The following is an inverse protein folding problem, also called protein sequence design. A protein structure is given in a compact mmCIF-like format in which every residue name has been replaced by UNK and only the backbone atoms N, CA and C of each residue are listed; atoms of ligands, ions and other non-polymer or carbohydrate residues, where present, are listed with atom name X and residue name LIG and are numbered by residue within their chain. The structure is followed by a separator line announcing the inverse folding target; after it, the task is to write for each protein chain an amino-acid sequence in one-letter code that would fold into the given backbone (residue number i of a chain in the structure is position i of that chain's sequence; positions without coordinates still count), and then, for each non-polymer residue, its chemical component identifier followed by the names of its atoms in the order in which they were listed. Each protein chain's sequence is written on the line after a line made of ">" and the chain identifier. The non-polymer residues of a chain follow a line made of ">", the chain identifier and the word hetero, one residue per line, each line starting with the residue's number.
data_IF_592144999221
#
_entry.id   IF_592144999221
#
_cell.length_a   1.000
_cell.length_b   1.000
_cell.length_c   1.000
_cell.angle_alpha   90.00
_cell.angle_beta   90.00
_cell.angle_gamma   90.00
#
_symmetry.space_group_name_H-M   'P 1'
#
loop_
_entity.id
_entity.type
_entity.pdbx_description
1 polymer ?
#
# COMPACT_ATOMS: atom_id res chain seq x y z
N UNK A 1 23.46 -25.80 -10.45
CA UNK A 1 23.16 -24.42 -9.43
C UNK A 1 22.28 -24.19 -8.94
N UNK A 2 21.22 -24.94 -8.19
CA UNK A 2 19.80 -25.04 -7.65
C UNK A 2 19.99 -23.29 -6.97
N UNK A 3 18.86 -22.64 -7.90
CA UNK A 3 18.67 -21.28 -7.10
C UNK A 3 17.91 -21.52 -6.09
N UNK A 4 18.85 -21.41 -4.79
CA UNK A 4 17.56 -21.37 -3.61
C UNK A 4 17.02 -20.33 -3.61
N UNK A 5 15.77 -20.35 -4.25
CA UNK A 5 14.84 -19.17 -4.54
C UNK A 5 14.40 -18.64 -2.49
N UNK A 6 14.81 -17.46 -2.22
CA UNK A 6 14.15 -16.84 -1.38
C UNK A 6 12.91 -17.12 -1.06
N UNK A 7 12.70 -18.01 0.06
CA UNK A 7 11.57 -19.01 0.21
C UNK A 7 10.56 -17.63 0.62
N UNK A 8 10.64 -16.25 0.92
CA UNK A 8 9.99 -15.82 1.55
C UNK A 8 9.37 -14.76 0.45
N UNK A 9 10.34 -14.62 -0.91
CA UNK A 9 9.97 -13.32 -2.24
C UNK A 9 8.71 -13.87 -2.82
N UNK A 10 8.40 -15.16 -2.80
CA UNK A 10 6.60 -14.81 -3.43
C UNK A 10 5.54 -14.70 -2.92
N UNK A 11 5.88 -15.07 -1.24
CA UNK A 11 4.86 -14.72 -0.52
C UNK A 11 4.65 -12.89 -0.64
N UNK A 12 5.85 -12.39 -0.85
CA UNK A 12 5.75 -11.16 -0.65
C UNK A 12 5.27 -10.41 -1.65
N UNK A 13 5.53 -11.12 -3.05
CA UNK A 13 5.28 -10.65 -3.86
C UNK A 13 3.13 -10.40 -4.12
N UNK A 14 2.57 -12.23 -3.57
CA UNK A 14 1.30 -11.67 -3.64
C UNK A 14 0.92 -11.36 -2.67
N UNK A 15 1.62 -10.58 -1.63
CA UNK A 15 1.10 -9.64 -0.47
C UNK A 15 0.95 -8.40 -1.19
N UNK A 16 1.93 -8.05 -2.06
CA UNK A 16 1.95 -6.45 -2.26
C UNK A 16 1.08 -6.33 -3.60
N UNK A 17 1.07 -7.71 -3.95
CA UNK A 17 -0.09 -7.70 -5.17
C UNK A 17 -1.17 -7.12 -4.61
N UNK A 18 -1.64 -8.00 -3.79
CA UNK A 18 -3.11 -7.63 -3.09
C UNK A 18 -3.49 -6.16 -2.81
N UNK A 19 -2.68 -5.79 -1.92
CA UNK A 19 -2.29 -4.49 -1.01
C UNK A 19 -2.62 -3.48 -2.47
N UNK A 20 -1.78 -3.77 -3.68
CA UNK A 20 -2.59 -2.96 -4.74
C UNK A 20 -3.37 -2.88 -5.33
N UNK A 21 -4.13 -4.39 -5.62
CA UNK A 21 -5.37 -4.23 -5.40
C UNK A 21 -6.42 -3.64 -4.48
N UNK A 22 -6.29 -4.35 -3.62
CA UNK A 22 -7.03 -3.12 -2.12
C UNK A 22 -7.26 -1.92 -2.16
N UNK A 23 -6.40 -1.23 -2.56
CA UNK A 23 -5.58 0.19 -2.75
C UNK A 23 -6.38 0.40 -4.07
N UNK A 24 -6.09 0.27 -5.11
CA UNK A 24 -7.16 0.70 -6.67
C UNK A 24 -8.82 0.31 -6.03
N UNK A 25 -9.28 -0.64 -5.17
CA UNK A 25 -10.48 -0.73 -5.29
C UNK A 25 -11.08 0.32 -4.39
N UNK A 26 -10.48 0.65 -3.45
CA UNK A 26 -10.74 1.75 -2.15
C UNK A 26 -10.62 2.79 -3.18
N UNK A 27 -9.92 3.00 -3.67
CA UNK A 27 -9.67 5.42 -4.49
C UNK A 27 -10.44 5.01 -5.54
N UNK A 28 -11.05 3.74 -6.30
CA UNK A 28 -11.81 4.22 -7.62
C UNK A 28 -13.08 4.00 -7.09
N UNK A 29 -13.54 3.61 -5.99
CA UNK A 29 -15.10 3.33 -5.31
C UNK A 29 -15.51 4.65 -4.88
N UNK A 30 -17.00 5.17 -4.55
CA UNK A 30 -17.48 5.90 -4.74
C UNK A 30 -17.88 6.16 -2.72
N UNK A 31 -17.02 5.23 -1.98
CA UNK A 31 -17.75 4.69 -0.51
C UNK A 31 -16.75 5.16 0.55
N UNK A 32 -15.55 5.97 0.24
CA UNK A 32 -14.90 6.82 1.20
C UNK A 32 -15.30 6.59 2.08
N UNK A 33 -16.42 7.86 1.89
CA UNK A 33 -17.10 8.00 3.42
C UNK A 33 -18.83 8.30 2.77
N UNK A 34 -19.34 8.48 3.66
CA UNK A 34 -20.82 8.81 3.37
C UNK A 34 -21.11 10.10 4.19
N UNK A 35 -21.92 11.12 3.75
CA UNK A 35 -22.42 11.93 5.31
C UNK A 35 -24.08 11.80 4.87
N UNK A 36 -24.64 11.42 5.87
CA UNK A 36 -26.03 11.23 5.75
C UNK A 36 -26.58 12.71 6.44
N UNK A 37 -27.62 13.65 5.64
CA UNK A 37 -28.79 14.60 5.81
C UNK A 37 -29.60 14.08 6.32
N UNK A 38 -30.64 14.62 6.87
CA UNK A 38 -32.25 15.20 6.89
C UNK A 38 -32.87 14.18 5.55
N UNK A 39 -32.61 14.51 4.63
CA UNK A 39 -33.00 14.52 3.31
C UNK A 39 -32.26 13.91 1.57
N UNK A 40 -30.90 13.95 2.31
CA UNK A 40 -29.87 13.84 1.22
C UNK A 40 -28.85 12.73 1.84
N UNK A 41 -28.40 12.04 0.80
CA UNK A 41 -27.19 10.89 1.32
C UNK A 41 -26.11 11.61 0.28
N UNK A 42 -24.61 11.63 1.05
CA UNK A 42 -23.82 12.14 0.13
C UNK A 42 -22.68 10.99 0.91
N UNK A 43 -22.43 10.15 -0.77
CA UNK A 43 -21.44 9.28 -1.14
C UNK A 43 -20.25 9.89 -1.97
N UNK A 44 -19.30 9.65 -1.21
CA UNK A 44 -17.69 10.58 -2.09
C UNK A 44 -16.94 9.53 -1.76
N UNK A 45 -15.87 9.47 -2.52
CA UNK A 45 -14.73 8.74 -3.05
C UNK A 45 -13.76 9.98 -3.13
N UNK A 46 -12.25 9.50 -3.62
CA UNK A 46 -11.36 10.20 -3.24
C UNK A 46 -11.69 11.28 -4.28
N UNK A 47 -11.82 10.75 -5.43
CA UNK A 47 -12.01 11.41 -7.04
C UNK A 47 -13.34 12.29 -7.21
N UNK A 48 -14.38 11.74 -6.96
CA UNK A 48 -15.54 11.95 -7.13
C UNK A 48 -16.50 11.73 -5.80
N UNK A 49 -17.33 13.10 -5.74
CA UNK A 49 -18.77 12.90 -5.06
C UNK A 49 -19.96 12.52 -5.96
N UNK A 50 -20.81 11.77 -4.86
CA UNK A 50 -22.37 11.94 -5.71
C UNK A 50 -23.47 11.87 -4.62
N UNK A 51 -24.44 12.45 -4.87
CA UNK A 51 -25.38 13.46 -4.24
C UNK A 51 -26.83 12.62 -4.42
N UNK A 52 -27.47 11.97 -3.38
CA UNK A 52 -28.57 11.25 -3.82
C UNK A 52 -29.50 11.83 -2.80
N UNK A 53 -30.44 12.84 -3.57
CA UNK A 53 -31.77 13.42 -3.00
C UNK A 53 -32.91 12.52 -3.78
N UNK A 54 -34.31 12.93 -2.78
CA UNK A 54 -35.48 12.02 -3.34
C UNK A 54 -35.68 11.85 -4.42
N UNK A 55 -35.39 12.63 -5.20
CA UNK A 55 -35.93 12.31 -6.90
C UNK A 55 -34.81 12.47 -7.55
N UNK A 56 -33.74 12.72 -7.71
CA UNK A 56 -32.40 12.61 -8.66
C UNK A 56 -31.15 12.64 -7.69
N UNK A 57 -30.03 11.93 -8.68
CA UNK A 57 -28.97 11.81 -8.33
C UNK A 57 -27.76 12.26 -9.44
N UNK A 58 -27.17 12.96 -8.55
CA UNK A 58 -25.93 13.97 -9.37
C UNK A 58 -24.42 13.61 -9.03
N UNK A 59 -23.72 13.57 -9.71
CA UNK A 59 -22.09 13.36 -9.54
C UNK A 59 -21.36 14.41 -10.02
N UNK A 60 -20.55 14.50 -9.27
CA UNK A 60 -19.82 15.64 -9.58
C UNK A 60 -17.98 15.09 -9.48
N UNK A 61 -16.98 16.20 -10.32
CA UNK A 61 -15.51 16.03 -8.77
C UNK A 61 -15.32 16.67 -8.02
N UNK A 62 -14.73 15.90 -7.50
CA UNK A 62 -14.16 16.48 -6.27
C UNK A 62 -13.97 18.07 -6.17
N UNK A 63 -13.56 18.62 -6.40
CA UNK A 63 -13.55 19.95 -6.85
C UNK A 63 -14.42 20.74 -5.91
N UNK A 64 -14.88 20.79 -5.47
CA UNK A 64 -15.42 21.46 -3.79
C UNK A 64 -14.90 21.59 -2.66
N UNK A 65 -14.20 20.22 -2.56
CA UNK A 65 -13.03 20.17 -1.29
C UNK A 65 -11.85 20.28 -1.46
N UNK A 66 -11.46 20.12 -2.64
CA UNK A 66 -10.16 20.29 -3.40
C UNK A 66 -9.79 22.30 -2.77
N UNK A 67 -10.70 22.95 -2.80
CA UNK A 67 -10.34 24.28 -1.85
C UNK A 67 -9.68 24.26 -0.94
N UNK A 68 -9.67 23.24 -0.05
CA UNK A 68 -9.29 22.56 1.44
C UNK A 68 -7.69 22.34 1.02
N UNK A 69 -6.39 23.17 1.50
CA UNK A 69 -5.11 22.51 0.95
C UNK A 69 -4.78 21.02 1.31
N UNK A 70 -5.47 20.33 2.48
CA UNK A 70 -5.40 19.67 3.24
C UNK A 70 -5.74 18.81 2.41
N UNK A 71 -7.23 18.64 1.61
CA UNK A 71 -7.71 17.40 0.71
C UNK A 71 -6.68 17.40 -0.45
N UNK A 72 -6.33 18.57 -1.35
CA UNK A 72 -5.24 18.05 -1.89
C UNK A 72 -3.86 17.81 -1.86
N UNK A 73 -3.45 18.05 -0.56
CA UNK A 73 -2.57 17.06 0.28
C UNK A 73 -2.89 15.60 0.51
N UNK A 74 -3.92 15.35 0.96
CA UNK A 74 -4.49 14.22 0.88
C UNK A 74 -4.73 12.96 -0.28
N UNK A 75 -5.16 13.71 -1.39
CA UNK A 75 -5.18 13.59 -2.74
C UNK A 75 -3.75 13.17 -3.33
N UNK A 76 -2.68 14.16 -3.46
CA UNK A 76 -1.25 13.86 -3.76
C UNK A 76 -0.69 12.76 -3.22
N UNK A 77 -0.75 12.69 -1.78
CA UNK A 77 -0.24 11.54 -1.07
C UNK A 77 -0.27 9.97 -1.40
N UNK A 78 -2.18 9.99 -1.26
CA UNK A 78 -3.04 8.67 -1.84
C UNK A 78 -1.88 8.44 -3.15
N UNK A 79 -2.16 9.50 -4.36
CA UNK A 79 -1.45 9.11 -5.24
C UNK A 79 0.06 9.05 -5.50
N UNK A 80 1.23 9.25 -4.95
CA UNK A 80 2.15 8.76 -4.08
C UNK A 80 2.11 7.92 -4.24
N UNK A 81 1.37 7.00 -2.71
CA UNK A 81 1.40 5.93 -2.22
C UNK A 81 1.00 5.01 -3.37
N UNK A 82 0.24 5.23 -4.10
CA UNK A 82 -0.06 4.24 -5.49
C UNK A 82 1.05 3.94 -6.25
N UNK A 83 1.46 5.01 -6.72
CA UNK A 83 2.87 4.89 -7.67
C UNK A 83 3.96 3.78 -7.36
N UNK A 84 4.12 4.16 -5.21
CA UNK A 84 5.12 3.55 -4.62
C UNK A 84 5.07 1.99 -4.76
N UNK A 85 3.32 1.42 -4.79
CA UNK A 85 2.75 0.47 -4.85
C UNK A 85 3.37 -0.39 -6.20
N UNK A 86 2.70 0.37 -7.11
CA UNK A 86 3.42 0.34 -8.59
C UNK A 86 5.12 -0.50 -8.63
N UNK A 87 5.41 1.07 -8.15
CA UNK A 87 7.16 0.44 -7.81
C UNK A 87 7.43 -0.98 -7.81
N UNK A 88 6.98 -0.51 -6.20
CA UNK A 88 7.21 -1.73 -5.44
C UNK A 88 6.97 -3.14 -6.28
N UNK A 89 6.01 -3.49 -6.44
CA UNK A 89 5.63 -5.08 -7.16
C UNK A 89 6.84 -5.25 -8.63
N UNK A 90 6.97 -3.94 -9.18
CA UNK A 90 8.06 -3.85 -10.31
C UNK A 90 9.32 -4.41 -9.64
N UNK A 91 9.77 -3.99 -8.58
CA UNK A 91 11.03 -4.11 -7.80
C UNK A 91 10.96 -5.29 -7.04
N UNK A 92 10.07 -6.13 -6.65
CA UNK A 92 10.23 -7.59 -6.31
C UNK A 92 9.60 -8.35 -7.31
N UNK A 93 9.41 -8.04 -8.21
CA UNK A 93 8.94 -8.74 -9.06
C UNK A 93 10.59 -8.87 -10.10
N UNK A 94 11.46 -7.75 -10.28
CA UNK A 94 12.92 -7.70 -10.86
C UNK A 94 13.90 -8.94 -9.48
N UNK A 95 13.50 -8.86 -8.26
CA UNK A 95 14.19 -9.25 -8.02
C UNK A 95 13.65 -10.78 -8.20
N UNK A 96 12.98 -11.65 -7.83
CA UNK A 96 12.22 -12.54 -8.27
C UNK A 96 13.13 -13.23 -9.71
N UNK A 97 12.80 -12.39 -11.06
CA UNK A 97 13.32 -13.14 -12.24
C UNK A 97 14.17 -12.90 -12.52
N UNK A 98 15.26 -11.67 -12.02
CA UNK A 98 16.37 -11.07 -12.82
C UNK A 98 18.00 -11.21 -11.45
N UNK A 99 17.78 -11.22 -10.73
CA UNK A 99 18.69 -10.68 -9.67
C UNK A 99 18.24 -10.36 -7.81
N UNK A 100 18.21 -12.14 -7.66
CA UNK A 100 17.43 -12.39 -5.74
C UNK A 100 18.79 -12.04 -4.95
N UNK A 101 19.67 -12.52 -5.63
CA UNK A 101 21.20 -11.80 -4.74
C UNK A 101 21.82 -10.43 -4.52
N UNK A 102 21.29 -9.47 -5.30
CA UNK A 102 21.61 -7.91 -5.57
C UNK A 102 21.30 -7.25 -4.16
N UNK A 103 22.02 -7.06 -3.13
CA UNK A 103 22.14 -6.44 -2.11
C UNK A 103 21.49 -5.17 -2.03
N UNK A 104 22.26 -3.96 -3.17
CA UNK A 104 21.48 -2.64 -3.51
C UNK A 104 19.77 -3.05 -4.20
N UNK A 105 19.61 -3.89 -4.74
CA UNK A 105 17.92 -4.19 -5.07
C UNK A 105 17.21 -4.27 -3.73
N UNK A 106 17.79 -5.04 -2.72
CA UNK A 106 16.87 -5.86 -1.86
C UNK A 106 16.72 -4.32 -0.58
N UNK A 107 18.04 -3.31 -0.68
CA UNK A 107 17.30 -2.28 -0.15
C UNK A 107 16.52 -0.95 -0.84
N UNK A 108 16.73 -1.14 -2.08
CA UNK A 108 15.72 -0.17 -2.48
C UNK A 108 14.53 -0.69 -2.76
N UNK A 109 14.14 -2.05 -3.08
CA UNK A 109 12.92 -2.37 -2.45
C UNK A 109 12.06 -2.31 -1.27
N UNK A 110 12.70 -2.31 0.15
CA UNK A 110 12.48 -2.38 0.99
C UNK A 110 12.17 -0.42 0.94
N UNK A 111 13.33 0.49 0.84
CA UNK A 111 12.85 1.99 0.81
C UNK A 111 11.37 2.40 -0.12
N UNK A 112 10.99 1.45 -1.25
CA UNK A 112 10.43 2.31 -2.19
C UNK A 112 8.70 1.25 -1.57
N UNK A 113 8.84 -0.32 -0.96
CA UNK A 113 7.53 -0.52 -0.13
C UNK A 113 7.12 0.45 1.03
N UNK A 114 8.42 0.47 1.63
CA UNK A 114 7.84 1.67 3.05
C UNK A 114 7.33 2.77 2.61
N UNK A 115 8.36 3.79 1.40
CA UNK A 115 7.66 4.85 1.45
C UNK A 115 6.37 4.92 0.84
N UNK A 116 5.74 3.86 0.37
CA UNK A 116 4.30 3.91 -0.54
C UNK A 116 3.44 3.95 0.91
N UNK A 117 3.65 3.30 1.89
CA UNK A 117 2.98 3.17 3.29
C UNK A 117 2.65 4.52 3.89
N UNK A 118 4.36 5.32 3.72
CA UNK A 118 4.16 6.21 4.59
C UNK A 118 3.05 7.46 3.73
N UNK A 119 3.51 6.89 2.99
CA UNK A 119 2.68 8.29 1.71
C UNK A 119 1.14 8.03 2.00
N UNK A 120 0.73 6.96 1.78
CA UNK A 120 -0.84 6.72 2.24
C UNK A 120 -1.20 6.97 3.42
N UNK A 121 -0.32 6.47 4.93
CA UNK A 121 -0.45 6.93 6.08
C UNK A 121 0.09 8.14 6.46
N UNK A 122 0.08 8.96 6.01
CA UNK A 122 0.20 10.40 5.95
C UNK A 122 -0.79 10.95 5.14
N UNK A 123 -1.24 10.51 3.61
CA UNK A 123 -2.98 10.76 3.19
C UNK A 123 -4.08 10.41 4.41
N UNK A 124 -3.98 9.18 4.51
CA UNK A 124 -5.13 8.84 5.43
C UNK A 124 -5.38 9.56 6.62
N UNK A 125 -3.97 10.04 7.47
CA UNK A 125 -4.14 10.36 8.87
C UNK A 125 -4.89 12.08 8.35
N UNK A 126 -4.25 12.98 7.55
CA UNK A 126 -4.77 14.31 6.64
C UNK A 126 -6.11 13.76 7.19
N UNK A 127 -6.99 12.95 5.91
CA UNK A 127 -8.17 12.77 5.95
C UNK A 127 -9.17 12.88 6.78
N UNK A 128 -8.45 11.39 8.08
CA UNK A 128 -8.97 11.38 9.29
C UNK A 128 -9.02 12.27 10.25
N UNK A 129 -8.04 13.26 10.23
CA UNK A 129 -7.76 14.73 11.00
C UNK A 129 -8.98 15.90 10.73
N UNK A 130 -8.89 16.16 9.29
CA UNK A 130 -9.84 17.11 9.18
C UNK A 130 -11.46 16.69 8.65
N UNK A 131 -11.61 15.10 8.83
CA UNK A 131 -12.69 15.01 7.60
C UNK A 131 -14.11 15.82 8.42
N UNK A 132 -13.98 16.49 9.64
CA UNK A 132 -14.73 16.74 10.56
C UNK A 132 -15.55 18.46 9.48
N UNK A 133 -14.82 18.91 9.06
CA UNK A 133 -14.42 20.30 8.43
C UNK A 133 -15.36 19.83 6.94
N UNK A 134 -15.59 18.90 6.64
CA UNK A 134 -16.19 18.50 5.34
C UNK A 134 -17.74 18.45 5.97
N UNK A 135 -18.17 18.26 6.82
CA UNK A 135 -19.87 18.59 7.34
C UNK A 135 -19.90 19.76 6.96
N UNK A 136 -20.65 20.43 6.35
CA UNK A 136 -21.28 22.35 6.11
C UNK A 136 -22.47 21.85 6.77
N UNK A 137 -23.30 20.89 7.38
CA UNK A 137 -24.82 21.29 8.14
C UNK A 137 -24.50 20.80 9.44
N UNK A 138 -25.36 21.56 10.21
CA UNK A 138 -25.19 20.72 11.65
C UNK A 138 -26.18 19.50 11.82
N UNK A 139 -26.38 18.88 10.73
CA UNK A 139 -27.27 17.67 10.92
C UNK A 139 -26.65 16.62 10.10
N UNK A 140 -25.59 16.82 9.59
CA UNK A 140 -24.19 16.11 8.56
C UNK A 140 -24.08 15.26 9.69
N UNK A 141 -24.40 13.80 9.40
CA UNK A 141 -23.44 12.88 9.91
C UNK A 141 -21.95 12.10 8.72
N UNK A 142 -21.16 12.15 9.46
CA UNK A 142 -19.98 11.13 8.64
C UNK A 142 -19.83 9.91 8.80
N UNK A 143 -20.10 9.38 7.99
CA UNK A 143 -19.57 7.84 8.31
C UNK A 143 -18.26 7.01 7.44
N UNK A 144 -17.43 6.68 7.74
CA UNK A 144 -16.09 6.25 7.09
C UNK A 144 -17.04 5.06 6.40
N UNK A 145 -16.72 4.66 5.05
CA UNK A 145 -17.23 3.68 4.12
C UNK A 145 -15.93 2.21 3.74
N UNK A 146 -16.70 1.45 3.50
CA UNK A 146 -15.92 0.23 3.04
C UNK A 146 -14.54 0.43 2.34
N UNK A 147 -14.60 1.48 1.17
CA UNK A 147 -13.42 1.70 0.78
C UNK A 147 -12.51 2.18 1.48
N UNK A 148 -12.59 2.99 2.28
CA UNK A 148 -11.42 3.72 3.43
C UNK A 148 -11.40 2.54 4.08
N UNK A 149 -11.76 1.44 4.42
CA UNK A 149 -11.29 0.00 5.04
C UNK A 149 -10.44 -0.46 4.16
N UNK A 150 -10.60 -0.46 3.36
CA UNK A 150 -10.22 -1.53 1.96
C UNK A 150 -8.44 -0.55 1.75
N UNK A 151 -8.37 0.35 1.80
CA UNK A 151 -7.39 1.46 1.68
C UNK A 151 -6.22 1.03 2.70
N UNK A 152 -7.12 1.44 4.16
CA UNK A 152 -6.38 1.24 5.79
C UNK A 152 -5.97 -0.46 5.05
N UNK A 153 -6.50 -1.54 5.01
CA UNK A 153 -6.01 -2.81 4.65
C UNK A 153 -4.98 -3.31 3.74
N UNK A 154 -5.23 -2.72 2.44
CA UNK A 154 -3.71 -2.92 1.68
C UNK A 154 -2.43 -1.70 2.22
N UNK A 155 -2.54 -0.93 3.16
CA UNK A 155 -1.50 -0.70 3.63
C UNK A 155 -1.31 -1.26 4.59
N UNK A 156 -2.32 -1.81 5.38
CA UNK A 156 -1.35 -2.75 6.59
C UNK A 156 -0.61 -3.84 6.00
N UNK A 157 -0.87 -4.76 4.46
CA UNK A 157 -0.32 -5.66 3.97
C UNK A 157 1.12 -5.11 3.53
N UNK A 158 1.10 -3.98 2.92
CA UNK A 158 2.27 -3.48 2.33
C UNK A 158 2.95 -3.22 3.75
N UNK A 159 2.69 -3.07 4.69
CA UNK A 159 3.55 -3.02 5.97
C UNK A 159 4.42 -4.18 6.43
N UNK A 160 3.17 -5.08 6.25
CA UNK A 160 3.87 -6.95 6.85
C UNK A 160 4.52 -6.93 5.60
N UNK A 161 4.26 -6.28 4.55
CA UNK A 161 5.62 -6.91 3.32
C UNK A 161 7.22 -6.31 3.78
N UNK A 162 7.66 -5.01 4.22
CA UNK A 162 8.46 -4.77 4.70
C UNK A 162 9.07 -5.37 5.92
N UNK A 163 8.22 -5.59 7.17
CA UNK A 163 8.62 -6.49 8.12
C UNK A 163 8.86 -7.60 7.61
N UNK A 164 8.79 -8.41 6.32
CA UNK A 164 9.33 -9.87 5.98
C UNK A 164 10.59 -9.02 5.23
N UNK A 165 10.56 -8.35 3.82
CA UNK A 165 11.94 -7.81 3.42
C UNK A 165 12.81 -7.88 4.52
N UNK A 166 12.57 -7.10 6.01
CA UNK A 166 13.61 -6.84 6.69
C UNK A 166 14.28 -8.06 7.57
N UNK A 167 13.32 -9.01 8.09
CA UNK A 167 13.78 -10.16 8.63
C UNK A 167 14.51 -10.94 7.54
N UNK A 168 14.36 -10.71 6.44
CA UNK A 168 15.08 -11.73 5.38
C UNK A 168 16.23 -10.89 4.83
N UNK A 169 16.47 -9.71 5.00
CA UNK A 169 18.02 -8.56 5.01
C UNK A 169 18.31 -9.29 6.44
N UNK A 170 18.10 -9.37 7.43
CA UNK A 170 18.30 -9.32 9.01
C UNK A 170 19.39 -10.90 8.92
N UNK A 171 18.05 -11.88 8.16
CA UNK A 171 19.11 -13.31 8.21
C UNK A 171 19.97 -13.90 7.83
N UNK A 172 21.22 -14.07 8.77
CA UNK A 172 22.40 -15.02 7.94
C UNK A 172 22.83 -15.81 6.86
N UNK A 173 23.14 -15.05 6.33
CA UNK A 173 23.26 -16.07 4.91
C UNK A 173 23.68 -17.75 5.61
N UNK A 174 23.22 -18.68 5.54
CA UNK A 174 23.47 -20.20 6.13
C UNK A 174 25.20 -20.45 5.23
N UNK A 175 26.08 -20.20 6.08
CA UNK A 175 27.20 -20.16 5.50
C UNK A 175 27.83 -21.96 4.93
N UNK A 176 26.87 -21.96 3.53
CA UNK A 176 27.00 -23.40 2.80
C UNK A 176 28.65 -23.45 2.27
N UNK A 177 29.55 -22.21 3.26
CA UNK A 177 31.13 -22.76 2.41
C UNK A 177 32.01 -23.82 3.54
N UNK A 178 31.14 -24.20 4.65
CA UNK A 178 31.85 -25.11 5.91
C UNK A 178 31.59 -26.45 4.85
N UNK A 179 30.81 -26.64 3.96
CA UNK A 179 30.80 -28.20 3.49
C UNK A 179 31.85 -28.16 2.33
N UNK A 180 32.35 -27.26 1.89
CA UNK A 180 33.51 -28.15 0.84
C UNK A 180 35.14 -28.27 1.66
N UNK A 181 35.42 -27.68 2.67
CA UNK A 181 36.41 -27.52 3.50
C UNK A 181 36.44 -28.94 4.26
N UNK A 182 35.15 -29.25 4.77
CA UNK A 182 35.21 -30.29 5.06
C UNK A 182 35.29 -31.80 4.71
N UNK A 183 35.20 -31.94 3.30
CA UNK A 183 35.81 -33.16 2.56
C UNK A 183 36.57 -33.05 1.59
N UNK A 184 37.91 -31.87 2.02
CA UNK A 184 39.39 -32.18 0.63
C UNK A 184 40.29 -32.39 1.67
N UNK A 185 39.79 -32.93 2.95
CA UNK A 185 41.07 -33.16 4.12
C UNK A 185 40.93 -34.96 4.79
N UNK A 186 40.38 -35.61 3.54
CA UNK A 186 40.25 -37.03 3.79
C UNK A 186 40.97 -38.22 2.63
N UNK A 187 41.78 -37.50 1.91
CA UNK A 187 42.33 -38.09 1.10
C UNK A 187 43.88 -37.88 0.85
N UNK A 188 44.53 -37.88 1.87
CA UNK A 188 46.18 -38.75 1.77
C UNK A 188 46.74 -39.94 2.74
N UNK A 189 46.54 -40.92 1.86
CA UNK A 189 47.77 -42.27 2.39
C UNK A 189 48.79 -42.23 1.40
N UNK A 190 49.92 -42.02 1.99
CA UNK A 190 50.76 -42.83 2.10
C UNK A 190 51.30 -43.40 2.92
#
# INVERSE_FOLDING_TARGET
>A
MENEMDENLPPALVMITIAFLLHIFGNATLYYFTIEYSNSIINSGLWTRCESDANDKECYNIEVYAVHGWYTMCLFMSACGFFALIASIACVGLRLFKSPENKVLRIITLLVVFSAVVFILIGTLLFVKNGDDIITEPDGQLAYGYSFALCISGMCLAALVDIVLIIELIKPKKNTRNRVDANSNTNIKF
#
